data_IF_195691141106
#
_entry.id   IF_195691141106
#
_cell.length_a   1.000
_cell.length_b   1.000
_cell.length_c   1.000
_cell.angle_alpha   90.00
_cell.angle_beta   90.00
_cell.angle_gamma   90.00
#
_symmetry.space_group_name_H-M   'P 1'
#
loop_
_entity.id
_entity.type
_entity.pdbx_description
1 polymer ?
#
# COMPACT_ATOMS: atom_id res chain seq x y z
N UNK A 1 5.15 27.81 31.27
CA UNK A 1 4.19 26.64 31.26
C UNK A 1 4.06 25.95 30.05
N UNK A 2 5.20 25.50 29.49
CA UNK A 2 5.22 25.51 27.84
C UNK A 2 4.13 24.54 27.26
N UNK A 3 3.21 25.24 26.56
CA UNK A 3 2.47 23.79 25.34
C UNK A 3 2.70 23.28 24.53
N UNK A 4 2.53 21.80 24.74
CA UNK A 4 3.44 20.45 24.19
C UNK A 4 2.66 20.41 22.98
N UNK A 5 2.46 21.25 22.10
CA UNK A 5 2.03 21.23 20.59
C UNK A 5 2.81 19.82 19.87
N UNK A 6 1.87 18.72 20.07
CA UNK A 6 2.76 17.18 19.34
C UNK A 6 3.52 17.80 18.25
N UNK A 7 4.17 17.03 18.50
CA UNK A 7 5.32 16.90 17.63
C UNK A 7 4.32 16.25 16.22
N UNK A 8 4.62 16.42 14.98
CA UNK A 8 3.79 16.66 13.98
C UNK A 8 3.32 15.24 13.72
N UNK A 9 2.04 14.33 13.31
CA UNK A 9 1.89 13.05 13.37
C UNK A 9 0.72 12.98 11.93
N UNK A 10 1.24 12.36 11.01
CA UNK A 10 0.49 11.56 9.89
C UNK A 10 -0.17 10.68 9.67
N UNK A 11 -1.60 10.33 9.62
CA UNK A 11 -1.54 8.93 9.14
C UNK A 11 -2.55 8.84 7.84
N UNK A 12 -2.61 8.24 7.52
CA UNK A 12 -3.77 8.04 6.03
C UNK A 12 -4.30 6.59 6.27
N UNK A 13 -5.28 5.90 5.67
CA UNK A 13 -5.83 5.32 5.59
C UNK A 13 -6.55 4.82 4.55
N UNK A 14 -6.95 4.09 3.42
CA UNK A 14 -7.22 3.72 2.42
C UNK A 14 -7.69 2.41 2.44
N UNK A 15 -8.84 2.33 1.89
CA UNK A 15 -9.70 0.69 1.58
C UNK A 15 -10.51 0.59 0.43
N UNK A 16 -10.41 -0.37 -0.58
CA UNK A 16 -11.22 -1.33 -1.16
C UNK A 16 -11.39 -2.46 -1.34
N UNK A 17 -12.76 -2.51 -0.94
CA UNK A 17 -13.73 -4.09 -0.55
C UNK A 17 -13.05 -4.59 -1.81
N UNK A 18 -13.31 -4.71 -2.87
CA UNK A 18 -13.30 -5.56 -3.80
C UNK A 18 -12.63 -4.97 -5.31
N UNK A 19 -11.85 -5.68 -6.11
CA UNK A 19 -11.38 -5.46 -7.43
C UNK A 19 -11.45 -6.67 -8.12
N UNK A 20 -11.70 -6.51 -9.43
CA UNK A 20 -11.22 -8.20 -10.34
C UNK A 20 -11.01 -7.27 -11.66
N UNK A 21 -9.86 -7.25 -12.08
CA UNK A 21 -8.95 -7.35 -13.37
C UNK A 21 -8.45 -8.32 -13.90
N UNK A 22 -8.88 -9.03 -15.01
CA UNK A 22 -8.10 -9.70 -16.00
C UNK A 22 -8.44 -11.17 -15.11
N UNK A 23 -6.59 -12.08 -14.89
CA UNK A 23 -7.15 -12.86 -14.28
C UNK A 23 -6.85 -12.48 -12.31
N UNK A 24 -6.70 -11.34 -12.05
CA UNK A 24 -6.05 -10.85 -10.85
C UNK A 24 -7.68 -10.35 -10.05
N UNK A 25 -7.86 -10.92 -8.92
CA UNK A 25 -9.07 -10.50 -7.75
C UNK A 25 -8.27 -10.26 -6.54
N UNK A 26 -8.69 -9.31 -6.10
CA UNK A 26 -8.68 -9.06 -4.87
C UNK A 26 -9.57 -7.95 -4.21
N UNK A 27 -9.27 -8.80 -2.60
CA UNK A 27 -10.54 -8.07 -1.67
C UNK A 27 -9.87 -7.65 -0.46
N UNK A 28 -10.56 -6.76 -0.07
CA UNK A 28 -10.28 -6.01 1.45
C UNK A 28 -9.05 -5.57 1.55
N UNK A 29 -8.77 -4.61 0.45
CA UNK A 29 -7.08 -4.23 0.86
C UNK A 29 -7.14 -2.99 0.98
N UNK A 30 -6.36 -2.93 2.26
CA UNK A 30 -6.19 -1.79 3.27
C UNK A 30 -4.94 -1.26 3.38
N UNK A 31 -4.34 -0.03 3.16
CA UNK A 31 -3.11 0.58 2.87
C UNK A 31 -3.37 1.69 3.89
N UNK A 32 -2.25 1.63 5.25
CA UNK A 32 -1.62 2.47 5.95
C UNK A 32 -0.64 3.09 6.06
N UNK A 33 -0.47 4.14 5.59
CA UNK A 33 0.46 5.40 6.08
C UNK A 33 0.40 6.23 7.31
N UNK A 34 2.03 6.06 8.05
CA UNK A 34 2.07 7.08 9.60
C UNK A 34 3.36 7.31 8.78
N UNK A 35 3.72 8.74 9.10
CA UNK A 35 4.69 9.74 9.15
C UNK A 35 4.86 10.41 10.15
N UNK A 36 6.07 10.17 11.11
CA UNK A 36 6.02 11.27 11.89
C UNK A 36 7.59 12.01 11.35
N UNK A 37 7.78 13.26 12.58
CA UNK A 37 9.14 14.00 12.49
C UNK A 37 10.29 12.64 12.91
N UNK A 38 10.47 11.54 13.47
CA UNK A 38 11.48 10.50 13.30
C UNK A 38 11.58 9.69 12.47
N UNK A 39 10.36 9.71 11.39
CA UNK A 39 10.29 8.44 10.50
C UNK A 39 8.65 8.51 9.77
N UNK A 40 8.47 7.60 8.51
CA UNK A 40 7.36 6.83 8.41
C UNK A 40 7.49 5.42 8.43
N UNK A 41 6.16 4.80 8.67
CA UNK A 41 5.90 3.09 8.77
C UNK A 41 4.44 3.00 7.72
N UNK A 42 4.70 1.81 6.71
CA UNK A 42 3.71 1.61 6.36
C UNK A 42 3.27 -0.02 6.14
N UNK A 43 2.13 -0.32 6.27
CA UNK A 43 1.33 -1.21 6.16
C UNK A 43 0.65 -1.62 5.25
N UNK A 44 -0.17 -2.94 4.95
CA UNK A 44 -1.08 -3.16 4.39
C UNK A 44 -1.66 -4.44 4.85
N UNK A 45 -3.25 -4.33 4.93
CA UNK A 45 -3.87 -5.81 5.10
C UNK A 45 -4.51 -6.14 3.51
N UNK A 46 -4.66 -7.33 3.43
CA UNK A 46 -5.54 -7.87 1.95
C UNK A 46 -5.82 -9.45 2.76
N UNK A 47 -6.98 -9.50 2.82
CA UNK A 47 -8.75 -10.39 2.99
C UNK A 47 -8.05 -11.71 2.17
N UNK A 48 -8.25 -11.31 0.34
CA UNK A 48 -8.00 -12.40 -0.44
C UNK A 48 -7.59 -11.74 -1.63
N UNK A 49 -6.17 -12.83 -2.36
CA UNK A 49 -5.60 -12.67 -3.60
C UNK A 49 -5.88 -13.55 -4.22
N UNK A 50 -6.29 -14.02 -5.48
CA UNK A 50 -6.99 -14.67 -6.55
C UNK A 50 -5.96 -14.37 -7.67
N UNK A 51 -5.08 -15.63 -8.41
CA UNK A 51 -4.86 -15.44 -9.94
C UNK A 51 -4.87 -16.56 -10.44
N UNK A 52 -5.85 -16.27 -11.95
CA UNK A 52 -6.39 -17.33 -12.54
C UNK A 52 -7.22 -17.96 -11.90
N UNK A 53 -8.57 -17.56 -10.75
CA UNK A 53 -9.42 -18.12 -9.69
C UNK A 53 -8.34 -19.65 -8.54
N UNK A 54 -6.87 -18.80 -8.55
CA UNK A 54 -5.95 -19.83 -7.71
C UNK A 54 -5.72 -19.23 -6.99
N UNK A 55 -5.81 -19.24 -5.27
CA UNK A 55 -5.61 -18.82 -4.05
C UNK A 55 -4.14 -18.38 -3.89
N UNK A 56 -3.61 -17.09 -4.03
CA UNK A 56 -2.30 -16.86 -3.69
C UNK A 56 -2.26 -16.20 -1.92
N UNK A 57 -1.00 -17.58 -1.35
CA UNK A 57 -0.71 -16.76 -0.19
C UNK A 57 0.32 -15.24 -0.19
N UNK A 58 -0.38 -14.44 0.54
CA UNK A 58 0.39 -12.61 0.23
C UNK A 58 1.08 -12.56 1.66
N UNK A 59 2.31 -12.49 1.33
CA UNK A 59 3.13 -11.98 2.50
C UNK A 59 2.53 -10.41 2.35
N UNK A 60 2.57 -9.47 3.78
CA UNK A 60 2.67 -8.02 3.57
C UNK A 60 3.93 -7.22 3.83
N UNK A 61 4.93 -7.73 3.36
CA UNK A 61 6.25 -7.67 3.94
C UNK A 61 6.45 -6.29 2.52
N UNK A 62 7.33 -5.25 3.20
CA UNK A 62 7.43 -3.88 2.27
C UNK A 62 7.72 -4.26 1.27
N UNK A 63 7.35 -4.30 -0.55
CA UNK A 63 8.03 -3.86 -1.56
C UNK A 63 7.95 -5.75 -2.23
N UNK A 64 6.79 -6.53 -1.56
CA UNK A 64 6.64 -7.59 -1.99
C UNK A 64 6.31 -8.23 -3.37
N UNK A 65 7.22 -8.77 -4.21
CA UNK A 65 6.80 -8.99 -5.93
C UNK A 65 5.91 -10.29 -5.95
N UNK A 66 4.93 -10.42 -6.27
CA UNK A 66 4.48 -11.58 -6.80
C UNK A 66 4.63 -11.30 -8.68
N UNK A 67 5.11 -12.69 -9.17
CA UNK A 67 5.30 -12.43 -10.11
C UNK A 67 4.33 -13.54 -11.09
N UNK A 68 4.18 -12.63 -12.61
CA UNK A 68 2.82 -13.40 -13.27
C UNK A 68 3.26 -13.95 -14.37
N UNK A 69 2.75 -14.09 -15.26
CA UNK A 69 3.15 -14.34 -16.89
C UNK A 69 2.27 -13.33 -17.46
N UNK A 70 3.69 -12.75 -18.15
CA UNK A 70 3.36 -11.19 -18.40
C UNK A 70 3.63 -10.35 -17.95
N UNK A 71 3.55 -10.02 -16.53
CA UNK A 71 3.69 -8.95 -15.59
C UNK A 71 3.73 -9.33 -14.20
N UNK A 72 3.21 -8.82 -13.63
CA UNK A 72 3.80 -9.02 -12.09
C UNK A 72 2.32 -8.05 -10.43
N UNK A 73 2.77 -8.11 -9.81
CA UNK A 73 1.96 -7.89 -8.71
C UNK A 73 2.87 -7.56 -7.75
N UNK A 74 3.24 -5.91 -7.13
CA UNK A 74 3.82 -5.16 -6.18
C UNK A 74 2.79 -5.04 -4.98
N UNK A 75 3.02 -6.11 -3.59
CA UNK A 75 1.91 -5.82 -2.29
C UNK A 75 3.21 -4.92 -1.62
N UNK A 76 2.29 -4.29 -0.77
CA UNK A 76 2.60 -3.23 0.50
C UNK A 76 3.55 -2.84 -0.40
N UNK A 77 3.59 -1.78 -1.66
CA UNK A 77 4.42 -0.63 -2.13
C UNK A 77 4.96 0.18 -1.22
N UNK A 78 5.60 0.32 -1.33
CA UNK A 78 6.14 1.75 0.24
C UNK A 78 7.21 2.46 -1.30
N UNK A 79 6.75 3.58 -1.34
CA UNK A 79 7.56 4.88 -1.74
C UNK A 79 7.39 5.78 -1.01
N UNK A 80 9.31 5.93 -0.78
CA UNK A 80 9.54 7.33 0.21
C UNK A 80 9.17 8.52 -0.18
N UNK A 81 8.90 9.61 0.25
CA UNK A 81 9.13 10.88 0.14
C UNK A 81 9.25 11.89 0.83
N UNK A 82 9.50 13.34 0.38
CA UNK A 82 9.70 14.01 1.36
C UNK A 82 8.94 14.48 2.69
N UNK A 83 9.41 14.14 3.91
CA UNK A 83 8.33 14.09 5.21
C UNK A 83 7.61 13.30 5.16
N UNK A 84 7.60 11.92 4.46
CA UNK A 84 6.43 10.83 4.18
C UNK A 84 6.75 9.61 3.75
N UNK A 85 5.25 8.86 3.34
CA UNK A 85 5.20 7.77 2.90
C UNK A 85 4.16 7.52 2.23
N UNK A 86 4.24 7.14 0.92
CA UNK A 86 3.10 6.39 0.25
C UNK A 86 2.96 5.38 0.03
N UNK A 87 2.08 4.18 0.69
CA UNK A 87 1.76 3.29 0.30
C UNK A 87 0.87 2.62 -0.57
N UNK A 88 1.24 1.67 -1.53
CA UNK A 88 0.07 1.21 -2.17
C UNK A 88 -0.23 -0.18 -1.61
N UNK A 89 -1.10 -0.24 -1.61
CA UNK A 89 -1.66 -1.71 -1.34
C UNK A 89 -1.05 -3.07 -2.06
N UNK A 90 -1.41 -2.92 -3.88
CA UNK A 90 -1.48 -3.62 -4.76
C UNK A 90 -1.13 -3.08 -5.91
N UNK A 91 -0.02 -2.94 -6.53
CA UNK A 91 0.06 -2.34 -7.97
C UNK A 91 0.24 -3.50 -9.36
N UNK A 92 -0.59 -3.45 -9.51
CA UNK A 92 -0.78 -4.62 -10.78
C UNK A 92 -0.21 -4.25 -12.18
N UNK A 93 0.61 -4.20 -12.30
CA UNK A 93 1.37 -4.50 -13.65
C UNK A 93 1.00 -5.53 -15.11
N UNK A 94 -0.06 -5.65 -15.85
CA UNK A 94 0.18 -6.89 -16.65
C UNK A 94 0.28 -6.01 -18.23
N UNK A 95 0.23 -6.65 -19.81
CA UNK A 95 0.25 -6.02 -20.77
C UNK A 95 -1.13 -5.12 -20.83
N UNK A 96 -0.94 -3.36 -21.07
CA UNK A 96 -2.52 -3.03 -21.31
C UNK A 96 -2.78 -2.56 -19.53
N UNK A 97 -2.52 -2.75 -18.62
CA UNK A 97 -2.85 -2.69 -17.33
C UNK A 97 -1.57 -2.12 -16.32
N UNK A 98 -1.96 -0.75 -16.01
CA UNK A 98 -1.22 -0.57 -14.93
C UNK A 98 -1.72 0.56 -13.49
N UNK A 99 -2.17 -0.63 -12.47
CA UNK A 99 -3.40 0.11 -11.70
C UNK A 99 -2.60 -0.55 -9.77
N UNK A 100 -3.09 0.67 -9.50
CA UNK A 100 -2.76 0.99 -8.16
C UNK A 100 -3.86 0.69 -7.27
N UNK A 101 -4.23 -0.23 -6.12
CA UNK A 101 -5.31 -0.48 -5.62
C UNK A 101 -4.66 -0.19 -4.45
N UNK A 102 -5.60 1.02 -3.81
CA UNK A 102 -5.23 1.12 -2.14
C UNK A 102 -4.31 1.65 -2.24
N UNK A 103 -4.28 3.52 -1.96
CA UNK A 103 -3.38 4.12 -1.81
C UNK A 103 -3.13 5.09 -0.74
N UNK A 104 -2.59 5.40 0.32
CA UNK A 104 -2.22 6.13 1.36
C UNK A 104 -0.85 6.79 0.98
N UNK A 105 -1.24 7.99 1.81
CA UNK A 105 0.23 9.11 1.67
C UNK A 105 -0.25 9.79 2.50
N UNK A 106 0.83 9.67 3.89
CA UNK A 106 0.72 10.62 5.22
C UNK A 106 2.25 11.35 4.82
N UNK A 107 2.30 12.73 5.40
CA UNK A 107 3.51 13.08 5.19
C UNK A 107 3.41 14.60 6.39
N UNK A 108 4.48 14.47 7.05
CA UNK A 108 4.99 15.54 8.09
C UNK A 108 5.64 16.71 7.33
N UNK A 109 5.60 17.66 8.24
CA UNK A 109 6.38 19.12 7.75
C UNK A 109 6.37 19.81 9.05
N UNK A 110 7.92 20.91 8.94
CA UNK A 110 8.11 21.46 10.14
C UNK A 110 9.00 20.75 11.47
N UNK A 111 9.75 19.67 11.01
CA UNK A 111 10.45 19.05 11.91
C UNK A 111 11.75 19.74 11.63
#
# INVERSE_FOLDING_TARGET
MSDPLSRGTSTARTSVAELGIGIVALRDVVATSRSTCGGATGNVSIGALTVAGLPITVTTAPNTTIPLVGGKIVINEQVPMPGGLKVNGAHITLPGVDVVVSSATSAVHHC
#
